data_IF_718778704960
#
_entry.id   IF_718778704960
#
_cell.length_a   1.000
_cell.length_b   1.000
_cell.length_c   1.000
_cell.angle_alpha   90.00
_cell.angle_beta   90.00
_cell.angle_gamma   90.00
#
_symmetry.space_group_name_H-M   'P 1'
#
loop_
_entity.id
_entity.type
_entity.pdbx_description
1 polymer ?
#
# COMPACT_ATOMS: atom_id res chain seq x y z
N UNK A 1 38.03 -29.47 40.41
CA UNK A 1 37.32 -29.00 39.69
C UNK A 1 37.20 -27.39 40.86
N UNK A 2 37.77 -26.52 40.82
CA UNK A 2 37.73 -24.68 41.43
C UNK A 2 36.56 -24.39 40.93
N UNK A 3 35.70 -23.95 41.97
CA UNK A 3 34.43 -23.36 41.93
C UNK A 3 34.70 -22.01 41.96
N UNK A 4 33.21 -21.32 41.82
CA UNK A 4 33.46 -19.43 42.19
C UNK A 4 34.21 -19.60 43.07
N UNK A 5 35.35 -17.90 43.25
CA UNK A 5 35.27 -17.76 44.16
C UNK A 5 34.60 -16.56 44.86
N UNK A 6 34.35 -15.88 46.33
CA UNK A 6 33.51 -15.59 47.16
C UNK A 6 33.07 -14.11 46.54
N UNK A 7 33.94 -13.00 45.94
CA UNK A 7 34.07 -12.23 44.97
C UNK A 7 33.21 -12.42 43.60
N UNK A 8 33.56 -13.59 42.92
CA UNK A 8 32.86 -13.96 41.89
C UNK A 8 31.70 -14.29 41.99
N UNK A 9 31.44 -15.03 43.38
CA UNK A 9 29.51 -14.92 43.72
C UNK A 9 29.43 -14.07 43.71
N UNK A 10 29.73 -13.27 44.78
CA UNK A 10 29.06 -11.64 44.86
C UNK A 10 28.64 -10.90 43.72
N UNK A 11 29.64 -10.81 42.92
CA UNK A 11 29.62 -9.82 41.43
C UNK A 11 27.82 -10.93 40.86
N UNK A 12 28.14 -12.03 40.27
CA UNK A 12 27.40 -12.94 39.66
C UNK A 12 25.91 -12.72 40.42
N UNK A 13 25.64 -12.33 41.37
CA UNK A 13 24.48 -12.11 42.23
C UNK A 13 24.24 -10.90 41.93
N UNK A 14 24.84 -9.63 42.11
CA UNK A 14 25.04 -8.29 41.61
C UNK A 14 24.62 -8.29 40.26
N UNK A 15 25.12 -8.60 39.24
CA UNK A 15 24.44 -8.83 37.74
C UNK A 15 23.71 -10.14 37.56
N UNK A 16 22.90 -10.44 38.29
CA UNK A 16 21.54 -11.21 38.65
C UNK A 16 20.02 -10.31 38.89
N UNK A 17 20.81 -9.53 39.84
CA UNK A 17 19.76 -8.95 40.40
C UNK A 17 19.53 -7.37 39.70
N UNK A 18 20.48 -6.79 39.14
CA UNK A 18 20.40 -5.82 38.03
C UNK A 18 19.92 -6.36 36.77
N UNK A 19 19.74 -7.89 36.14
CA UNK A 19 19.49 -8.66 35.27
C UNK A 19 17.76 -8.81 35.29
N UNK A 20 17.30 -8.82 36.38
CA UNK A 20 16.13 -9.30 36.78
C UNK A 20 15.34 -7.87 36.45
N UNK A 21 15.78 -6.71 37.17
CA UNK A 21 15.32 -5.61 37.28
C UNK A 21 15.21 -4.97 36.05
N UNK A 22 16.35 -4.65 34.73
CA UNK A 22 16.14 -4.53 33.64
C UNK A 22 15.24 -5.25 32.73
N UNK A 23 15.03 -6.87 33.35
CA UNK A 23 14.00 -7.61 32.41
C UNK A 23 12.32 -7.15 32.46
N UNK A 24 12.23 -6.73 34.03
CA UNK A 24 11.00 -6.19 34.47
C UNK A 24 10.54 -4.71 33.66
N UNK A 25 11.89 -3.90 33.62
CA UNK A 25 11.90 -2.76 33.18
C UNK A 25 11.35 -2.79 31.82
N UNK A 26 11.48 -3.81 30.74
CA UNK A 26 11.31 -4.09 29.32
C UNK A 26 9.83 -4.72 29.53
N UNK A 27 9.17 -4.98 30.33
CA UNK A 27 7.81 -5.21 30.35
C UNK A 27 6.84 -3.93 30.01
N UNK A 28 6.48 -4.09 28.87
CA UNK A 28 5.62 -2.66 28.36
C UNK A 28 4.49 -2.55 29.00
N UNK A 29 4.31 -1.20 29.68
CA UNK A 29 2.82 -1.18 30.12
C UNK A 29 1.86 -0.97 29.00
N UNK A 30 0.40 -1.37 28.97
CA UNK A 30 -0.34 -1.35 27.97
C UNK A 30 -0.52 0.18 27.15
N UNK A 31 0.11 1.19 27.69
CA UNK A 31 -0.19 2.29 27.10
C UNK A 31 1.00 3.01 26.46
N UNK A 32 1.27 2.15 25.51
CA UNK A 32 2.15 2.86 24.75
C UNK A 32 1.70 4.13 24.05
N UNK A 33 2.58 5.21 23.52
CA UNK A 33 2.19 6.27 23.38
C UNK A 33 2.23 5.89 21.77
N UNK A 34 0.85 5.67 21.01
CA UNK A 34 -0.06 5.55 19.61
C UNK A 34 0.50 6.95 18.88
N UNK A 35 1.47 6.55 18.25
CA UNK A 35 1.33 7.73 16.56
C UNK A 35 0.20 8.42 16.48
N UNK A 36 0.24 9.68 15.98
CA UNK A 36 -1.06 9.91 15.94
C UNK A 36 -1.54 9.48 14.89
N UNK A 37 -3.31 9.67 15.08
CA UNK A 37 -3.91 8.95 14.14
C UNK A 37 -3.73 9.59 12.81
N UNK A 38 -3.73 8.70 11.81
CA UNK A 38 -3.21 8.89 10.31
C UNK A 38 -4.68 9.39 10.00
N UNK A 39 -4.07 10.60 9.13
CA UNK A 39 -5.17 11.25 8.46
C UNK A 39 -6.25 10.43 7.24
N UNK A 40 -7.34 10.06 7.41
CA UNK A 40 -8.23 9.15 6.56
C UNK A 40 -9.09 10.19 5.74
N UNK A 41 -9.01 9.68 4.49
CA UNK A 41 -9.12 10.38 3.61
C UNK A 41 -11.35 11.07 4.15
N UNK A 42 -11.89 11.98 3.34
CA UNK A 42 -13.21 12.27 3.53
C UNK A 42 -13.99 11.38 3.62
N UNK A 43 -14.20 10.53 2.78
CA UNK A 43 -14.70 9.38 1.95
C UNK A 43 -14.70 8.00 3.22
N UNK A 44 -13.46 7.69 3.43
CA UNK A 44 -13.37 6.56 4.20
C UNK A 44 -13.59 7.37 5.29
N UNK A 45 -13.56 8.01 6.11
CA UNK A 45 -14.47 8.90 7.34
C UNK A 45 -15.41 9.01 7.33
N UNK A 46 -16.72 9.01 6.09
CA UNK A 46 -18.12 8.87 5.60
C UNK A 46 -18.14 7.27 6.32
N UNK A 47 -17.39 6.08 4.89
CA UNK A 47 -17.61 4.86 5.36
C UNK A 47 -17.39 4.30 6.63
N UNK A 48 -16.50 4.52 7.29
CA UNK A 48 -16.02 4.20 8.95
C UNK A 48 -17.33 4.77 9.80
N UNK A 49 -17.41 5.71 9.67
CA UNK A 49 -18.84 5.84 10.49
C UNK A 49 -20.23 5.71 10.16
N UNK A 50 -20.26 5.23 8.47
CA UNK A 50 -21.26 4.72 8.19
C UNK A 50 -21.41 3.73 8.56
N UNK A 51 -20.76 2.42 8.62
CA UNK A 51 -20.13 1.21 8.90
C UNK A 51 -20.09 0.73 10.70
N UNK A 52 -20.48 1.89 11.46
CA UNK A 52 -19.84 1.93 12.68
C UNK A 52 -20.96 0.94 13.68
N UNK A 53 -22.17 1.06 13.29
CA UNK A 53 -23.09 -0.03 13.30
C UNK A 53 -23.41 -1.30 13.45
N UNK A 54 -22.26 -1.74 12.22
CA UNK A 54 -22.00 -2.95 11.70
C UNK A 54 -23.10 -4.30 10.80
N UNK A 55 -24.37 -2.93 11.07
CA UNK A 55 -25.45 -3.58 9.94
C UNK A 55 -25.49 -4.34 8.90
N UNK A 56 -25.78 -5.94 8.71
CA UNK A 56 -24.86 -6.83 7.78
C UNK A 56 -25.28 -6.00 6.25
N UNK A 57 -26.59 -5.28 6.08
CA UNK A 57 -26.78 -5.05 4.59
C UNK A 57 -26.11 -3.92 4.82
N UNK A 58 -25.14 -2.67 5.46
CA UNK A 58 -24.24 -2.32 5.21
C UNK A 58 -22.90 -2.58 4.47
N UNK A 59 -22.61 -3.13 5.41
CA UNK A 59 -21.77 -4.23 4.74
C UNK A 59 -21.48 -4.75 3.30
N UNK A 60 -23.16 -5.30 3.51
CA UNK A 60 -23.11 -5.59 1.86
C UNK A 60 -22.79 -4.51 0.60
N UNK A 61 -23.26 -3.52 0.69
CA UNK A 61 -23.29 -2.32 0.52
C UNK A 61 -21.97 -1.68 0.23
N UNK A 62 -21.30 -1.75 1.31
CA UNK A 62 -19.67 -1.02 0.84
C UNK A 62 -18.60 -2.28 0.14
N UNK A 63 -19.05 -4.02 0.58
CA UNK A 63 -18.50 -4.76 -0.23
C UNK A 63 -18.71 -4.38 -2.12
N UNK A 64 -19.53 -4.16 -2.32
CA UNK A 64 -20.26 -4.26 -3.46
C UNK A 64 -19.43 -2.83 -4.27
N UNK A 65 -19.96 -1.96 -3.56
CA UNK A 65 -19.13 -0.08 -3.79
C UNK A 65 -17.31 -0.67 -4.21
N UNK A 66 -16.76 -1.21 -3.28
CA UNK A 66 -15.45 -1.18 -2.99
C UNK A 66 -15.23 -2.20 -4.37
N UNK A 67 -15.59 -3.35 -4.58
CA UNK A 67 -15.59 -4.61 -5.77
C UNK A 67 -15.92 -3.80 -7.59
N UNK A 68 -16.52 -2.99 -6.74
CA UNK A 68 -17.08 -2.40 -8.40
C UNK A 68 -16.08 -1.01 -8.32
N UNK A 69 -15.20 -0.56 -7.56
CA UNK A 69 -14.46 0.85 -7.76
C UNK A 69 -13.07 -0.39 -8.32
N UNK A 70 -13.11 -0.72 -7.39
CA UNK A 70 -11.54 -1.85 -8.23
C UNK A 70 -12.20 -2.51 -9.69
N UNK A 71 -13.15 -3.03 -10.11
CA UNK A 71 -13.18 -3.70 -11.32
C UNK A 71 -13.03 -2.24 -12.00
N UNK A 72 -13.43 -1.02 -12.00
CA UNK A 72 -13.56 -0.28 -13.02
C UNK A 72 -11.70 0.76 -13.10
N UNK A 73 -11.23 0.83 -11.84
CA UNK A 73 -9.52 1.00 -11.79
C UNK A 73 -8.80 0.24 -12.15
N UNK A 74 -8.95 -1.05 -12.01
CA UNK A 74 -8.24 -2.36 -12.00
C UNK A 74 -8.11 -3.18 -13.98
N UNK A 75 -9.42 -2.81 -14.07
CA UNK A 75 -9.82 -3.82 -15.13
C UNK A 75 -10.23 -2.85 -16.22
N UNK A 76 -11.51 -1.48 -16.19
CA UNK A 76 -12.11 -0.79 -17.44
C UNK A 76 -10.80 0.56 -17.50
N UNK A 77 -10.47 0.80 -16.83
CA UNK A 77 -9.19 2.20 -17.19
C UNK A 77 -8.13 1.27 -17.94
N UNK A 78 -7.55 0.43 -17.66
CA UNK A 78 -6.18 -0.39 -18.05
C UNK A 78 -6.92 -0.55 -19.46
N UNK A 79 -7.93 -1.38 -19.65
CA UNK A 79 -8.70 -2.02 -20.88
C UNK A 79 -8.74 -1.03 -21.97
N UNK A 80 -9.16 0.60 -20.95
CA UNK A 80 -9.81 1.33 -22.05
C UNK A 80 -8.46 2.01 -22.83
N UNK A 81 -7.41 2.05 -21.94
CA UNK A 81 -5.63 2.43 -22.05
C UNK A 81 -5.03 1.73 -23.54
N UNK A 82 -5.32 0.55 -22.91
CA UNK A 82 -5.08 -0.83 -23.90
C UNK A 82 -5.68 -0.66 -25.53
N UNK A 83 -6.99 -0.33 -25.52
CA UNK A 83 -7.65 -0.53 -26.39
C UNK A 83 -7.17 1.32 -27.57
N UNK A 84 -6.91 2.36 -26.71
CA UNK A 84 -6.69 3.43 -27.47
C UNK A 84 -5.29 3.05 -27.68
N UNK A 85 -4.59 2.48 -27.24
CA UNK A 85 -3.08 2.38 -27.66
C UNK A 85 -2.99 1.28 -28.74
N UNK A 86 -3.78 0.34 -28.53
CA UNK A 86 -3.99 -0.61 -30.46
C UNK A 86 -4.54 0.40 -31.54
N UNK A 87 -5.43 1.16 -30.93
CA UNK A 87 -6.23 1.98 -32.12
C UNK A 87 -4.89 3.19 -32.55
N UNK A 88 -4.60 3.42 -32.46
CA UNK A 88 -3.60 4.96 -32.98
C UNK A 88 -1.73 4.01 -32.80
N UNK A 89 -1.80 2.95 -32.48
CA UNK A 89 -0.42 2.43 -32.37
C UNK A 89 -0.02 0.98 -33.19
N UNK A 90 -1.15 1.07 -33.69
CA UNK A 90 -1.13 -0.58 -34.33
C UNK A 90 -2.04 -0.63 -35.64
N UNK A 91 -3.10 0.36 -35.67
CA UNK A 91 -3.67 0.17 -36.51
C UNK A 91 -3.79 1.24 -37.35
N UNK A 92 -2.60 2.25 -37.18
CA UNK A 92 -2.52 3.27 -38.10
C UNK A 92 -1.30 3.04 -39.16
N UNK A 93 -0.77 1.68 -39.28
CA UNK A 93 0.18 1.23 -40.40
C UNK A 93 -0.32 0.72 -41.83
N UNK A 94 -1.37 0.31 -41.99
CA UNK A 94 -2.26 -0.60 -43.10
C UNK A 94 -3.44 -0.26 -43.40
N UNK A 95 -4.39 0.00 -44.23
CA UNK A 95 -5.31 -0.03 -44.67
C UNK A 95 -5.79 -1.38 -44.82
N UNK A 96 -6.33 -2.74 -44.34
CA UNK A 96 -6.35 -3.80 -45.14
C UNK A 96 -7.01 -4.16 -46.09
N UNK A 97 -7.94 -2.90 -46.49
CA UNK A 97 -8.80 -3.04 -47.79
C UNK A 97 -8.02 -2.62 -49.11
N UNK A 98 -6.84 -2.01 -48.77
CA UNK A 98 -6.48 -1.23 -50.01
C UNK A 98 -5.19 -1.55 -50.00
N UNK A 99 -4.03 -2.14 -49.09
CA UNK A 99 -3.30 -2.07 -49.27
C UNK A 99 -1.91 -1.31 -48.77
N UNK A 100 -2.61 -0.18 -49.28
CA UNK A 100 -2.04 1.13 -48.86
C UNK A 100 -1.53 1.59 -47.33
N UNK A 101 -0.43 2.00 -47.57
CA UNK A 101 0.21 2.76 -46.35
C UNK A 101 0.73 4.23 -46.12
N UNK A 102 -0.46 4.64 -45.16
CA UNK A 102 -0.35 5.87 -44.89
C UNK A 102 0.94 6.31 -44.91
N UNK A 103 1.60 7.40 -45.84
CA UNK A 103 2.21 8.25 -45.48
C UNK A 103 2.81 9.02 -43.81
N UNK A 104 3.86 8.96 -43.57
CA UNK A 104 4.40 9.34 -42.48
C UNK A 104 4.16 10.88 -42.17
N UNK A 105 3.60 11.51 -41.03
CA UNK A 105 3.47 12.85 -40.84
C UNK A 105 4.66 13.74 -41.04
N UNK A 106 4.59 14.60 -41.92
CA UNK A 106 5.66 15.49 -42.31
C UNK A 106 6.54 16.23 -41.19
N UNK A 107 7.49 16.22 -41.55
CA UNK A 107 8.71 16.53 -39.83
C UNK A 107 8.01 18.06 -39.88
N UNK A 108 7.96 18.26 -38.38
CA UNK A 108 7.71 18.72 -37.77
C UNK A 108 9.01 20.28 -37.79
N UNK A 109 8.86 21.49 -38.14
CA UNK A 109 10.48 21.95 -38.54
C UNK A 109 10.71 22.72 -37.58
N UNK A 110 11.76 21.96 -37.31
CA UNK A 110 13.40 21.93 -36.73
C UNK A 110 13.99 23.41 -36.43
N UNK A 111 13.15 24.19 -36.08
CA UNK A 111 13.87 25.53 -35.53
C UNK A 111 14.10 25.40 -33.87
N UNK A 112 14.66 24.82 -33.52
CA UNK A 112 15.66 25.36 -32.31
C UNK A 112 16.80 26.28 -32.82
N UNK A 113 16.51 27.98 -32.49
CA UNK A 113 17.45 28.80 -32.50
C UNK A 113 17.02 29.48 -31.13
#
# INVERSE_FOLDING_TARGET
>A
MTGYTADEKLRLQQLRELRRRWLKDQELSPREPLGPPQRVWPMERFWNKFLQDQAPWKNVIYKTYRHSFLAFTHILIPAWIIHYYLKYHVTGDTILETGEVIPPMKEFPNQHH
#
